data_IF_080117191955
#
_entry.id   IF_080117191955
#
_cell.length_a   1.000
_cell.length_b   1.000
_cell.length_c   1.000
_cell.angle_alpha   90.00
_cell.angle_beta   90.00
_cell.angle_gamma   90.00
#
_symmetry.space_group_name_H-M   'P 1'
#
loop_
_entity.id
_entity.type
_entity.pdbx_description
1 polymer ?
#
# COMPACT_ATOMS: atom_id res chain seq x y z
N UNK A 1 17.16 -25.82 -13.01
CA UNK A 1 16.65 -26.23 -11.66
C UNK A 1 15.00 -25.13 -10.95
N UNK A 2 15.93 -24.23 -10.91
CA UNK A 2 14.53 -23.34 -10.18
C UNK A 2 13.42 -23.65 -10.68
N UNK A 3 13.47 -23.10 -12.20
CA UNK A 3 11.89 -22.93 -12.78
C UNK A 3 10.87 -24.04 -12.55
N UNK A 4 11.29 -25.38 -12.66
CA UNK A 4 10.91 -26.67 -12.24
C UNK A 4 10.47 -26.88 -11.07
N UNK A 5 11.23 -26.69 -10.06
CA UNK A 5 10.91 -26.61 -8.47
C UNK A 5 9.99 -25.62 -8.44
N UNK A 6 9.84 -24.46 -8.85
CA UNK A 6 8.91 -23.27 -8.17
C UNK A 6 7.43 -23.65 -9.43
N UNK A 7 7.41 -24.33 -10.85
CA UNK A 7 6.33 -24.70 -11.16
C UNK A 7 5.67 -25.83 -10.12
N UNK A 8 6.42 -26.62 -9.78
CA UNK A 8 6.00 -27.91 -8.86
C UNK A 8 5.25 -27.63 -7.42
N UNK A 9 6.10 -26.62 -7.26
CA UNK A 9 4.88 -25.64 -5.90
C UNK A 9 3.82 -25.06 -5.95
N UNK A 10 3.22 -24.92 -7.70
CA UNK A 10 2.51 -24.10 -8.08
C UNK A 10 3.08 -22.33 -8.53
N UNK A 11 4.18 -21.86 -8.38
CA UNK A 11 4.88 -20.85 -8.84
C UNK A 11 5.37 -20.64 -10.19
N UNK A 12 4.69 -19.83 -11.07
CA UNK A 12 5.32 -19.72 -12.63
C UNK A 12 5.95 -18.10 -12.61
N UNK A 13 7.26 -18.93 -12.13
CA UNK A 13 8.33 -17.65 -12.64
C UNK A 13 7.38 -16.64 -13.78
N UNK A 14 7.14 -16.61 -14.83
CA UNK A 14 7.25 -15.79 -15.90
C UNK A 14 5.92 -15.02 -15.56
N UNK A 15 4.82 -15.27 -14.85
CA UNK A 15 3.70 -14.63 -14.45
C UNK A 15 4.12 -13.77 -13.19
N UNK A 16 5.05 -13.78 -12.80
CA UNK A 16 5.37 -13.24 -11.11
C UNK A 16 6.69 -12.01 -11.91
N UNK A 17 6.64 -11.34 -12.48
CA UNK A 17 7.71 -10.09 -12.92
C UNK A 17 7.37 -8.92 -12.49
N UNK A 18 5.92 -8.95 -11.45
CA UNK A 18 5.82 -7.76 -11.37
C UNK A 18 5.79 -7.72 -9.50
N UNK A 19 6.33 -8.90 -8.77
CA UNK A 19 6.76 -9.29 -7.84
C UNK A 19 7.95 -9.94 -7.50
N UNK A 20 8.85 -10.86 -8.16
CA UNK A 20 10.26 -11.10 -8.29
C UNK A 20 10.97 -10.93 -8.85
N UNK A 21 11.91 -9.96 -8.94
CA UNK A 21 13.45 -10.08 -9.93
C UNK A 21 14.22 -11.32 -9.88
N UNK A 22 14.76 -12.12 -10.70
CA UNK A 22 15.17 -13.24 -11.13
C UNK A 22 16.94 -12.36 -11.84
N UNK A 23 17.75 -12.56 -11.37
CA UNK A 23 19.09 -11.81 -12.00
C UNK A 23 20.02 -13.01 -11.74
N UNK A 24 20.11 -13.96 -12.61
CA UNK A 24 21.11 -15.24 -12.58
C UNK A 24 20.96 -16.27 -11.68
N UNK A 25 21.75 -15.96 -10.70
CA UNK A 25 21.68 -16.91 -9.89
C UNK A 25 20.50 -16.65 -8.28
N UNK A 26 20.50 -14.86 -8.24
CA UNK A 26 20.01 -14.55 -7.33
C UNK A 26 18.72 -14.06 -7.60
N UNK A 27 17.55 -14.56 -6.80
CA UNK A 27 16.02 -13.89 -6.32
C UNK A 27 15.86 -13.10 -5.40
N UNK A 28 15.48 -11.50 -6.14
CA UNK A 28 14.67 -10.90 -5.00
C UNK A 28 13.71 -10.44 -4.77
N UNK A 29 12.46 -10.08 -3.71
CA UNK A 29 11.33 -9.82 -4.01
C UNK A 29 11.50 -8.07 -4.05
N UNK A 30 10.54 -7.70 -5.29
CA UNK A 30 10.39 -6.32 -5.50
C UNK A 30 9.79 -5.79 -4.44
N UNK A 31 10.42 -4.40 -3.57
CA UNK A 31 9.69 -4.13 -2.61
C UNK A 31 8.03 -3.25 -2.80
N UNK A 32 7.92 -3.01 -1.75
CA UNK A 32 6.55 -2.91 -1.72
C UNK A 32 6.15 -1.13 -2.73
N UNK A 33 6.78 -0.84 -2.36
CA UNK A 33 7.55 0.98 -3.14
C UNK A 33 7.23 0.54 -4.65
N UNK A 34 7.89 0.08 -5.24
CA UNK A 34 8.56 -0.19 -6.38
C UNK A 34 7.07 -1.03 -7.87
N UNK A 35 6.29 -1.74 -6.39
CA UNK A 35 4.90 -2.58 -7.17
C UNK A 35 3.66 -1.15 -7.18
N UNK A 36 4.31 -0.34 -6.87
CA UNK A 36 3.38 1.16 -6.72
C UNK A 36 3.00 1.67 -8.37
N UNK A 37 3.79 1.84 -8.93
CA UNK A 37 3.84 1.72 -10.38
C UNK A 37 3.14 0.52 -11.37
N UNK A 38 3.24 -0.70 -10.58
CA UNK A 38 1.85 -1.17 -11.49
C UNK A 38 1.01 -1.79 -10.89
N UNK A 39 0.73 -1.00 -9.79
CA UNK A 39 -0.71 -1.16 -9.05
C UNK A 39 -1.62 -0.06 -9.05
N UNK A 40 -0.77 1.45 -9.30
CA UNK A 40 -1.41 2.21 -9.52
C UNK A 40 -1.29 2.72 -10.91
N UNK A 41 -0.70 2.39 -11.71
CA UNK A 41 0.06 3.18 -13.09
C UNK A 41 1.20 4.27 -13.02
N UNK A 42 1.55 4.80 -14.20
CA UNK A 42 2.71 5.54 -14.03
C UNK A 42 2.13 6.92 -13.38
N UNK A 43 2.89 7.51 -12.44
CA UNK A 43 2.71 8.43 -11.80
C UNK A 43 2.09 8.48 -10.29
N UNK A 44 0.96 7.28 -10.07
CA UNK A 44 0.06 7.92 -8.98
C UNK A 44 0.82 7.38 -7.32
N UNK A 45 1.26 6.53 -7.53
CA UNK A 45 1.87 5.89 -6.29
C UNK A 45 2.75 6.23 -5.59
N UNK A 46 3.68 7.29 -5.96
CA UNK A 46 5.06 8.15 -5.46
C UNK A 46 4.56 8.10 -4.15
N UNK A 47 5.44 7.35 -2.92
CA UNK A 47 5.50 7.57 -1.62
C UNK A 47 6.24 8.63 -1.23
N UNK A 48 5.52 10.04 -1.13
CA UNK A 48 6.53 10.97 -0.79
C UNK A 48 6.59 10.80 0.88
N UNK A 49 8.17 10.47 1.25
CA UNK A 49 8.47 11.12 2.59
C UNK A 49 7.76 12.02 3.34
N UNK A 50 7.34 11.97 4.36
CA UNK A 50 6.98 13.25 4.88
C UNK A 50 7.79 14.08 5.56
N UNK A 51 8.27 14.68 4.63
CA UNK A 51 9.64 15.85 5.22
C UNK A 51 9.72 16.25 6.49
N UNK A 52 10.07 16.23 7.16
CA UNK A 52 10.28 16.59 8.48
C UNK A 52 9.89 17.97 8.76
N UNK A 53 8.54 18.09 9.33
CA UNK A 53 7.92 19.28 9.53
C UNK A 53 8.37 20.19 10.35
N UNK A 54 9.71 20.87 10.14
CA UNK A 54 10.34 22.12 10.70
C UNK A 54 8.58 22.70 12.21
N UNK A 55 8.89 23.16 13.02
CA UNK A 55 7.90 23.67 14.12
C UNK A 55 7.89 25.29 13.44
N UNK A 56 6.69 25.05 12.63
CA UNK A 56 7.17 27.04 12.08
C UNK A 56 5.67 26.76 13.09
N UNK A 57 5.76 28.75 13.60
CA UNK A 57 4.82 29.05 14.68
C UNK A 57 3.46 28.76 14.63
N UNK A 58 2.94 28.66 15.81
CA UNK A 58 1.28 28.69 15.80
C UNK A 58 0.33 29.31 15.09
N UNK A 59 -0.21 29.37 13.89
CA UNK A 59 -0.98 30.11 13.05
C UNK A 59 -2.64 29.64 13.65
N UNK A 60 -3.04 30.69 13.43
CA UNK A 60 -4.54 30.83 13.88
C UNK A 60 -6.05 29.67 13.36
N UNK A 61 -6.40 28.97 14.12
CA UNK A 61 -7.47 27.88 13.75
C UNK A 61 -8.43 28.11 12.94
N UNK A 62 -8.70 29.65 13.14
CA UNK A 62 -10.23 29.66 12.15
C UNK A 62 -9.70 29.97 10.80
N UNK A 63 -8.57 30.43 10.61
CA UNK A 63 -7.61 31.15 9.29
C UNK A 63 -7.99 29.73 8.53
N UNK A 64 -7.60 28.49 9.18
CA UNK A 64 -6.92 27.18 8.65
C UNK A 64 -7.94 26.89 8.45
N UNK A 65 -9.57 26.76 8.45
CA UNK A 65 -10.56 26.46 8.26
C UNK A 65 -10.97 26.63 7.03
N UNK A 66 -11.17 28.03 6.50
CA UNK A 66 -11.14 28.80 5.46
C UNK A 66 -10.74 28.34 4.69
N UNK A 67 -9.23 28.65 4.89
CA UNK A 67 -8.62 28.23 3.60
C UNK A 67 -7.74 26.25 3.42
N UNK A 68 -8.65 25.76 4.33
CA UNK A 68 -8.78 24.59 3.91
C UNK A 68 -10.13 24.04 3.31
N UNK A 69 -11.16 24.83 3.25
CA UNK A 69 -12.28 24.51 2.09
C UNK A 69 -12.28 25.35 0.91
N UNK A 70 -10.91 26.24 0.47
CA UNK A 70 -10.74 26.73 -0.71
C UNK A 70 -9.43 26.34 -0.99
N UNK A 71 -8.83 25.67 -0.63
CA UNK A 71 -7.54 24.20 -0.64
C UNK A 71 -7.76 23.20 -0.73
N UNK A 72 -9.25 23.08 -0.91
CA UNK A 72 -8.85 21.73 -1.20
C UNK A 72 -8.18 21.62 -2.52
N UNK A 73 -7.15 21.13 -2.88
CA UNK A 73 -6.46 20.85 -4.17
C UNK A 73 -7.32 19.73 -4.46
N UNK A 74 -8.12 19.94 -5.35
CA UNK A 74 -8.76 19.28 -6.28
C UNK A 74 -7.52 18.28 -7.05
N UNK A 75 -6.98 17.76 -6.30
CA UNK A 75 -5.52 16.79 -6.22
C UNK A 75 -5.46 15.34 -6.63
N UNK A 76 -5.77 15.19 -7.78
CA UNK A 76 -5.49 14.15 -8.76
C UNK A 76 -6.08 12.85 -7.73
N UNK A 77 -7.38 12.61 -8.17
CA UNK A 77 -8.30 11.70 -7.93
C UNK A 77 -7.23 10.17 -7.79
N UNK A 78 -6.62 9.94 -7.47
CA UNK A 78 -5.74 8.70 -6.87
C UNK A 78 -7.03 7.57 -6.42
N UNK A 79 -8.10 7.67 -7.49
CA UNK A 79 -9.34 6.60 -7.94
C UNK A 79 -8.42 5.30 -7.83
N UNK A 80 -8.32 4.32 -7.30
CA UNK A 80 -7.62 2.96 -7.50
C UNK A 80 -8.23 2.71 -8.70
N UNK A 81 -8.41 2.92 -9.85
CA UNK A 81 -8.72 2.92 -10.96
C UNK A 81 -9.26 1.22 -11.49
N UNK A 82 -8.42 0.34 -10.63
CA UNK A 82 -8.22 -1.28 -10.69
C UNK A 82 -8.16 -1.56 -9.12
N UNK A 83 -9.16 -2.14 -8.90
CA UNK A 83 -8.64 -2.98 -7.53
C UNK A 83 -7.69 -3.60 -7.64
N UNK A 84 -6.81 -4.21 -7.11
CA UNK A 84 -5.87 -5.55 -6.96
C UNK A 84 -6.42 -6.76 -7.31
N UNK A 85 -6.22 -7.08 -8.17
CA UNK A 85 -6.57 -8.69 -9.48
C UNK A 85 -6.46 -9.30 -7.89
N UNK A 86 -5.20 -9.38 -7.29
CA UNK A 86 -4.87 -10.70 -6.07
C UNK A 86 -5.12 -9.98 -4.55
N UNK A 87 -5.17 -10.66 -3.79
CA UNK A 87 -5.13 -10.18 -2.21
C UNK A 87 -3.95 -9.45 -1.62
N UNK A 88 -2.80 -10.08 -2.20
CA UNK A 88 -1.51 -9.71 -2.37
C UNK A 88 -1.20 -8.37 -2.74
N UNK A 89 -2.00 -8.02 -4.12
CA UNK A 89 -1.66 -6.54 -4.62
C UNK A 89 -3.13 -5.77 -4.03
N UNK A 90 -4.24 -6.09 -3.15
CA UNK A 90 -4.65 -5.32 -2.33
C UNK A 90 -4.17 -4.74 -1.14
N UNK A 91 -3.68 -6.02 -0.49
CA UNK A 91 -2.86 -5.46 0.37
C UNK A 91 -1.37 -4.26 0.38
N UNK A 92 -1.10 -4.60 -0.86
CA UNK A 92 0.32 -3.49 -0.92
C UNK A 92 -0.62 -2.02 -1.66
N UNK A 93 -1.68 -2.53 -2.68
CA UNK A 93 -2.64 -0.86 -2.48
C UNK A 93 -2.63 -0.08 -1.54
N UNK A 94 -3.28 -0.80 -0.17
CA UNK A 94 -3.56 -0.58 1.40
C UNK A 94 -2.42 0.29 2.09
N UNK A 95 -1.01 -0.50 1.63
CA UNK A 95 0.23 -0.21 1.86
C UNK A 95 0.45 0.96 1.64
N UNK A 96 0.62 1.26 -0.15
CA UNK A 96 0.50 2.70 -0.21
C UNK A 96 0.08 3.35 0.07
N UNK A 97 -1.20 3.67 -0.36
CA UNK A 97 -2.24 4.55 0.45
C UNK A 97 -2.08 4.86 1.80
N UNK A 98 -1.60 3.87 2.79
CA UNK A 98 -1.27 4.13 3.92
C UNK A 98 -0.20 4.56 4.19
N UNK A 99 1.07 4.74 3.26
CA UNK A 99 2.16 5.60 3.29
C UNK A 99 2.42 6.71 2.63
N UNK A 100 1.48 6.70 1.72
CA UNK A 100 0.94 8.05 1.16
C UNK A 100 0.03 9.34 2.19
N UNK A 101 -0.28 8.65 3.52
CA UNK A 101 -1.12 9.33 4.10
C UNK A 101 -2.92 9.56 3.52
N UNK A 102 -2.94 9.00 2.68
CA UNK A 102 -4.86 8.41 1.69
C UNK A 102 -5.14 8.17 2.08
N UNK A 103 -5.59 8.36 3.41
CA UNK A 103 -6.58 7.94 4.38
C UNK A 103 -7.59 7.54 4.22
N UNK A 104 -8.36 8.34 3.23
CA UNK A 104 -9.93 8.28 2.78
C UNK A 104 -9.97 7.47 1.43
N UNK A 105 -8.98 7.57 0.56
CA UNK A 105 -8.89 6.56 -0.49
C UNK A 105 -8.51 5.11 -0.04
N UNK A 106 -7.85 4.78 1.18
CA UNK A 106 -7.71 3.34 1.43
C UNK A 106 -9.56 3.14 2.35
N UNK A 107 -9.87 4.08 3.29
CA UNK A 107 -11.29 3.73 3.34
C UNK A 107 -11.96 3.41 2.41
N UNK A 108 -12.34 4.05 1.39
CA UNK A 108 -13.03 3.82 0.08
C UNK A 108 -12.36 2.37 -0.23
N UNK A 109 -11.23 2.32 -0.28
CA UNK A 109 -10.80 0.95 -1.27
C UNK A 109 -11.14 -0.86 -0.31
N UNK A 110 -11.08 -0.28 1.60
CA UNK A 110 -11.46 -1.11 1.80
C UNK A 110 -13.19 -1.72 2.43
N UNK A 111 -13.69 -0.78 2.45
CA UNK A 111 -15.38 -0.69 2.90
C UNK A 111 -15.92 -0.37 1.53
N UNK A 112 -15.96 0.74 0.38
CA UNK A 112 -16.80 0.41 -0.43
C UNK A 112 -16.26 -0.61 -1.89
N UNK A 113 -15.04 -0.95 -1.81
CA UNK A 113 -14.80 -2.01 -3.12
C UNK A 113 -14.65 -2.77 -2.09
N UNK A 114 -15.35 -3.36 -1.05
CA UNK A 114 -15.40 -4.67 -0.18
C UNK A 114 -14.09 -5.33 0.30
N UNK A 115 -12.42 -4.90 -0.03
CA UNK A 115 -11.50 -5.66 0.49
C UNK A 115 -11.46 -5.83 1.68
N UNK A 116 -12.04 -5.24 1.99
CA UNK A 116 -11.55 -5.60 4.29
C UNK A 116 -12.63 -6.48 4.64
N UNK A 117 -13.55 -7.12 3.74
CA UNK A 117 -15.02 -8.35 4.67
C UNK A 117 -14.37 -9.58 3.86
N UNK A 118 -13.06 -9.33 3.49
CA UNK A 118 -12.62 -10.90 3.03
C UNK A 118 -11.11 -11.17 4.09
N UNK A 119 -11.28 -12.18 4.92
CA UNK A 119 -10.85 -12.65 5.50
C UNK A 119 -9.87 -13.20 5.56
N UNK A 120 -9.02 -13.47 4.12
CA UNK A 120 -8.07 -13.45 3.86
C UNK A 120 -7.20 -12.34 3.09
N UNK A 121 -7.40 -11.63 3.06
CA UNK A 121 -6.90 -10.17 2.84
C UNK A 121 -6.07 -9.95 4.76
N UNK A 122 -7.22 -10.28 5.86
CA UNK A 122 -6.42 -9.85 7.28
C UNK A 122 -5.57 -11.15 7.60
N UNK A 123 -5.76 -12.55 7.25
CA UNK A 123 -4.73 -13.36 7.26
C UNK A 123 -3.72 -13.15 6.36
N UNK A 124 -3.73 -13.11 5.35
CA UNK A 124 -2.61 -12.75 4.41
C UNK A 124 -1.11 -11.06 4.79
N UNK A 125 -2.39 -10.19 5.15
CA UNK A 125 -1.85 -8.67 6.38
C UNK A 125 -1.06 -9.60 7.50
N UNK A 126 -1.62 -10.63 8.15
CA UNK A 126 -0.78 -10.77 9.57
C UNK A 126 0.18 -11.58 9.01
N UNK A 127 0.29 -12.36 8.00
CA UNK A 127 1.27 -13.07 8.18
C UNK A 127 2.65 -12.69 7.14
N UNK A 128 2.47 -11.49 6.88
CA UNK A 128 3.39 -10.41 6.09
C UNK A 128 4.24 -9.74 7.18
N UNK A 129 2.98 -9.29 8.27
CA UNK A 129 3.61 -8.34 9.36
C UNK A 129 4.79 -9.37 10.13
N UNK A 130 4.48 -10.27 10.38
CA UNK A 130 5.49 -11.24 11.21
C UNK A 130 6.34 -11.87 10.28
N UNK A 131 7.02 -11.68 8.91
CA UNK A 131 7.49 -12.48 7.94
C UNK A 131 8.38 -10.79 7.69
N UNK A 132 8.30 -9.22 7.53
CA UNK A 132 8.86 -8.54 7.60
C UNK A 132 9.90 -8.58 8.59
N UNK A 133 11.20 -8.06 8.36
CA UNK A 133 12.17 -7.47 9.64
C UNK A 133 11.77 -6.08 10.90
N UNK A 134 11.77 -6.65 11.46
CA UNK A 134 12.07 -5.23 12.77
C UNK A 134 12.73 -3.80 12.21
N UNK A 135 11.91 -2.78 12.16
CA UNK A 135 12.81 -1.85 11.52
C UNK A 135 12.39 -0.92 10.20
N UNK A 136 11.58 -2.20 9.17
CA UNK A 136 11.73 -1.80 7.85
C UNK A 136 9.90 -0.70 7.65
N UNK A 137 10.08 -0.21 6.76
CA UNK A 137 8.62 0.76 6.37
C UNK A 137 7.55 -0.34 5.91
N UNK A 138 7.59 -1.59 5.36
CA UNK A 138 7.18 -2.73 5.01
C UNK A 138 6.44 -2.97 5.91
N UNK A 139 6.58 -3.22 7.32
CA UNK A 139 6.19 -3.72 8.29
C UNK A 139 5.15 -2.86 8.61
N UNK A 140 6.07 -1.71 9.28
CA UNK A 140 5.30 -0.45 9.69
C UNK A 140 3.81 -0.01 8.64
N UNK A 141 3.66 0.04 7.67
CA UNK A 141 2.66 0.12 6.74
C UNK A 141 1.87 -0.96 7.27
N UNK A 142 2.03 -2.34 6.89
CA UNK A 142 1.36 -3.33 7.02
C UNK A 142 0.39 -3.44 8.40
N UNK A 143 1.50 -3.42 9.64
CA UNK A 143 0.78 -3.05 10.82
C UNK A 143 0.09 -1.84 11.15
N UNK A 144 0.47 -0.74 10.12
CA UNK A 144 -0.57 0.81 10.13
C UNK A 144 -2.11 0.05 9.50
N UNK A 145 -1.99 -0.51 8.62
CA UNK A 145 -3.33 -1.03 7.88
C UNK A 145 -4.14 -1.91 8.68
N UNK A 146 -3.39 -2.52 10.00
CA UNK A 146 -3.73 -4.01 10.40
C UNK A 146 -4.23 -2.78 11.37
N UNK A 147 -3.93 -1.72 12.37
CA UNK A 147 -4.81 -0.80 12.80
C UNK A 147 -5.74 -0.51 12.75
N UNK A 148 -6.18 0.08 11.42
CA UNK A 148 -7.24 0.40 10.75
C UNK A 148 -8.49 -0.58 10.25
N UNK A 149 -8.63 -1.79 10.60
CA UNK A 149 -9.29 -2.91 10.77
C UNK A 149 -10.01 -2.47 12.08
N UNK A 150 -10.12 -2.61 13.48
CA UNK A 150 -10.64 -2.03 14.10
C UNK A 150 -11.23 -0.79 14.00
N UNK A 151 -10.61 0.43 13.80
CA UNK A 151 -11.11 1.64 13.33
C UNK A 151 -12.56 2.32 12.47
N UNK A 152 -12.39 1.05 11.31
CA UNK A 152 -13.62 1.22 10.45
C UNK A 152 -14.45 -0.16 10.68
N UNK A 153 -14.55 -0.95 11.95
CA UNK A 153 -15.55 -1.62 11.96
C UNK A 153 -15.91 -3.06 11.61
N UNK A 154 -14.57 -3.36 10.98
CA UNK A 154 -14.50 -4.78 9.60
C UNK A 154 -13.70 -5.40 10.54
#
# INVERSE_FOLDING_TARGET
AARKIAQGLGAHLENLSNVVEVSGEQARLLPVAERACHLFGKDEGKVTQPGRKMREAQMDLFKVLQEVEETTPSFGETKVGRVGETVLDRIHQSMILFAAGRGEAMKRLLVEDGVGRDQRFWRLAQALAALYPTGTDERRWVEGVLARKRGLGL
#
